data_IF_495889827837
#
_entry.id   IF_495889827837
#
_cell.length_a   1.000
_cell.length_b   1.000
_cell.length_c   1.000
_cell.angle_alpha   90.00
_cell.angle_beta   90.00
_cell.angle_gamma   90.00
#
_symmetry.space_group_name_H-M   'P 1'
#
loop_
_entity.id
_entity.type
_entity.pdbx_description
1 polymer ?
#
# COMPACT_ATOMS: atom_id res chain seq x y z
N UNK A 1 -1.17 -9.26 10.73
CA UNK A 1 0.57 -9.61 10.96
C UNK A 1 1.31 -9.52 10.04
N UNK A 2 2.49 -9.59 10.17
CA UNK A 2 3.46 -9.79 9.00
C UNK A 2 3.29 -10.77 7.92
N UNK A 3 2.88 -11.53 8.34
CA UNK A 3 2.57 -13.37 7.60
C UNK A 3 1.60 -12.45 6.68
N UNK A 4 0.46 -11.38 6.60
CA UNK A 4 -0.41 -11.25 6.21
C UNK A 4 -0.57 -10.61 4.92
N UNK A 5 0.90 -9.64 4.78
CA UNK A 5 1.49 -9.06 3.90
C UNK A 5 1.30 -9.31 2.66
N UNK A 6 1.92 -10.60 2.02
CA UNK A 6 1.94 -11.01 0.81
C UNK A 6 0.28 -11.69 0.59
N UNK A 7 -0.34 -12.07 1.75
CA UNK A 7 -2.01 -12.38 1.03
C UNK A 7 -2.48 -11.04 0.63
N UNK A 8 -2.43 -9.52 1.07
CA UNK A 8 -2.80 -8.66 0.52
C UNK A 8 -2.41 -7.96 -0.18
N UNK A 9 -1.11 -8.17 -0.95
CA UNK A 9 -0.43 -7.50 -1.47
C UNK A 9 0.38 -9.03 -2.45
N UNK A 10 -0.61 -9.63 -3.15
CA UNK A 10 0.16 -10.83 -3.66
C UNK A 10 1.77 -10.17 -4.46
N UNK A 11 2.61 -11.57 -4.26
CA UNK A 11 4.25 -11.46 -4.43
C UNK A 11 4.99 -10.14 -4.27
N UNK A 12 4.72 -10.03 -2.54
CA UNK A 12 5.31 -9.28 -1.56
C UNK A 12 6.02 -9.58 -1.11
N UNK A 13 7.08 -9.21 -1.08
CA UNK A 13 8.13 -9.78 0.44
C UNK A 13 7.65 -9.52 1.42
N UNK A 14 8.06 -10.43 2.54
CA UNK A 14 7.58 -10.06 3.59
C UNK A 14 8.21 -9.26 4.88
N UNK A 15 7.92 -7.62 4.93
CA UNK A 15 8.21 -6.46 5.79
C UNK A 15 8.54 -7.19 7.06
N UNK A 16 9.73 -6.57 7.30
CA UNK A 16 10.30 -6.44 9.00
C UNK A 16 9.72 -5.68 10.01
N UNK A 17 8.99 -6.88 11.34
CA UNK A 17 7.73 -5.95 11.92
C UNK A 17 7.94 -4.69 12.84
N UNK A 18 9.64 -3.94 12.43
CA UNK A 18 9.45 -2.88 12.70
C UNK A 18 8.63 -1.83 11.56
N UNK A 19 8.98 -1.71 10.34
CA UNK A 19 8.27 -1.32 9.39
C UNK A 19 6.65 -1.53 9.65
N UNK A 20 6.27 -2.69 9.61
CA UNK A 20 4.64 -2.63 10.03
C UNK A 20 4.28 -2.12 11.18
N UNK A 21 4.95 -2.10 11.87
CA UNK A 21 4.59 -0.88 13.30
C UNK A 21 4.85 0.29 12.96
N UNK A 22 5.64 0.88 12.17
CA UNK A 22 5.40 2.45 11.75
C UNK A 22 4.97 2.78 10.87
N UNK A 23 4.28 1.53 9.71
CA UNK A 23 3.06 1.86 9.32
C UNK A 23 1.72 1.66 9.96
N UNK A 24 1.57 1.18 11.19
CA UNK A 24 0.30 1.23 11.79
C UNK A 24 0.36 2.19 12.51
N UNK A 25 1.68 2.88 13.17
CA UNK A 25 1.49 4.04 13.97
C UNK A 25 0.69 5.13 12.99
N UNK A 26 2.03 4.91 11.58
CA UNK A 26 1.42 6.00 10.45
C UNK A 26 -0.11 6.43 10.23
N UNK A 27 -0.74 4.77 10.05
CA UNK A 27 -2.12 4.93 9.55
C UNK A 27 -2.91 5.24 10.79
N UNK A 28 -2.71 5.14 12.45
CA UNK A 28 -3.43 5.53 13.28
C UNK A 28 -3.49 7.09 13.49
N UNK A 29 -2.03 7.51 13.16
CA UNK A 29 -1.97 9.31 13.10
C UNK A 29 -2.98 10.02 11.68
N UNK A 30 -3.13 9.19 10.58
CA UNK A 30 -3.58 9.56 9.24
C UNK A 30 -5.21 9.25 9.85
N UNK A 31 -5.88 8.00 10.61
CA UNK A 31 -7.06 7.73 10.83
C UNK A 31 -7.72 9.05 11.91
N UNK A 32 -6.98 9.63 13.28
CA UNK A 32 -6.83 10.70 14.16
C UNK A 32 -6.90 11.68 13.11
N UNK A 33 -6.52 12.10 12.35
CA UNK A 33 -6.41 13.50 11.60
C UNK A 33 -8.04 13.64 11.16
N UNK A 34 -8.44 12.94 10.83
CA UNK A 34 -9.68 12.09 10.25
C UNK A 34 -11.00 12.04 11.41
N UNK A 35 -10.42 11.81 12.14
CA UNK A 35 -11.48 12.01 13.34
C UNK A 35 -12.09 9.84 13.09
N UNK A 36 -11.35 9.31 12.57
CA UNK A 36 -11.95 7.97 12.61
C UNK A 36 -11.03 7.37 13.31
N UNK A 37 -11.75 6.09 14.18
CA UNK A 37 -11.04 5.48 14.97
C UNK A 37 -10.88 3.78 13.53
N UNK A 38 -9.83 3.14 13.38
CA UNK A 38 -8.84 1.96 12.33
C UNK A 38 -9.79 0.82 13.17
N UNK A 39 -9.77 0.44 14.69
CA UNK A 39 -10.63 -0.61 15.38
C UNK A 39 -12.45 -0.78 15.12
N UNK A 40 -13.05 0.33 14.69
CA UNK A 40 -14.12 0.67 14.28
C UNK A 40 -14.19 0.30 13.19
N UNK A 41 -13.21 -0.12 12.08
CA UNK A 41 -13.65 -0.62 10.91
C UNK A 41 -13.95 -1.96 10.61
N UNK A 42 -14.63 -2.31 9.49
CA UNK A 42 -15.24 -3.82 9.27
C UNK A 42 -15.25 -4.07 8.02
N UNK A 43 -15.42 -5.43 7.41
CA UNK A 43 -15.61 -5.51 6.10
C UNK A 43 -14.77 -5.18 4.95
N UNK A 44 -15.55 -4.15 4.27
CA UNK A 44 -14.17 -4.10 2.73
C UNK A 44 -13.51 -2.80 3.31
N UNK A 45 -13.72 -1.72 4.05
CA UNK A 45 -12.85 -0.57 5.23
C UNK A 45 -12.10 -1.33 6.13
N UNK A 46 -12.01 -2.52 6.73
CA UNK A 46 -10.87 -2.85 7.24
C UNK A 46 -9.65 -3.73 6.37
N UNK A 47 -10.34 -4.09 5.45
CA UNK A 47 -9.41 -4.62 4.65
C UNK A 47 -8.44 -3.78 3.59
N UNK A 48 -9.08 -2.66 3.43
CA UNK A 48 -8.60 -1.47 2.44
C UNK A 48 -7.76 -0.84 3.44
N UNK A 49 -7.77 -0.67 5.39
CA UNK A 49 -6.87 -0.45 6.27
C UNK A 49 -5.77 -1.47 6.51
N UNK A 50 -6.17 -2.84 6.31
CA UNK A 50 -4.82 -3.30 6.44
C UNK A 50 -3.61 -3.36 5.11
N UNK A 51 -4.25 -3.28 3.86
CA UNK A 51 -3.97 -2.97 2.90
C UNK A 51 -2.87 -1.81 3.06
N UNK A 52 -3.57 -0.71 3.06
CA UNK A 52 -3.08 0.59 3.20
C UNK A 52 -1.74 0.38 4.03
N UNK A 53 -1.50 -0.58 5.47
CA UNK A 53 -0.43 -0.73 6.39
C UNK A 53 0.08 -1.45 5.75
N UNK A 54 -0.05 -2.70 4.92
CA UNK A 54 0.93 -3.34 4.52
C UNK A 54 1.83 -3.09 3.34
N UNK A 55 0.82 -1.89 2.43
CA UNK A 55 1.68 -0.66 1.28
C UNK A 55 2.45 0.05 1.75
N UNK A 56 2.49 0.50 3.18
CA UNK A 56 2.96 1.64 3.72
C UNK A 56 4.20 1.08 4.44
N UNK A 57 4.54 -0.09 4.76
CA UNK A 57 5.45 -0.79 5.52
C UNK A 57 6.55 -1.55 4.03
N UNK A 58 5.82 -1.93 3.17
CA UNK A 58 6.55 -1.87 2.14
C UNK A 58 7.41 -0.50 1.58
N UNK A 59 6.77 0.77 1.32
CA UNK A 59 7.25 1.76 1.24
C UNK A 59 8.25 2.50 2.56
N UNK A 60 8.29 1.87 3.50
CA UNK A 60 9.53 2.13 4.73
C UNK A 60 10.62 1.18 4.06
N UNK A 61 10.49 -0.50 3.80
CA UNK A 61 11.23 -1.36 3.21
C UNK A 61 12.08 -0.87 2.14
N UNK A 62 11.20 -0.48 1.01
CA UNK A 62 11.70 0.37 -0.15
C UNK A 62 12.66 1.59 0.42
N UNK A 63 12.19 2.32 1.15
CA UNK A 63 12.98 3.93 1.34
C UNK A 63 14.77 3.44 2.02
N UNK A 64 14.41 2.28 2.58
CA UNK A 64 16.27 1.85 2.91
C UNK A 64 17.09 0.85 1.70
N UNK A 65 16.42 0.10 0.93
CA UNK A 65 16.88 0.17 -0.07
C UNK A 65 16.66 0.31 -1.66
N UNK A 66 16.38 1.63 -2.04
CA UNK A 66 15.68 2.41 -2.97
C UNK A 66 14.30 1.67 -3.60
N UNK A 67 14.52 0.42 -4.06
CA UNK A 67 13.25 -0.50 -4.59
C UNK A 67 12.78 -1.91 -4.33
N UNK A 68 11.70 -1.81 -4.00
CA UNK A 68 11.36 -3.54 -4.20
C UNK A 68 10.43 -3.82 -5.02
N UNK A 69 11.20 -5.07 -5.54
CA UNK A 69 10.52 -5.82 -6.26
C UNK A 69 9.53 -7.20 -5.79
N UNK A 70 8.26 -7.27 -6.65
CA UNK A 70 7.39 -7.69 -6.50
C UNK A 70 7.71 -9.34 -7.44
N UNK A 71 7.70 -10.39 -6.79
CA UNK A 71 7.72 -11.47 -7.80
C UNK A 71 6.62 -12.52 -8.04
N UNK A 72 5.78 -12.47 -8.86
CA UNK A 72 4.92 -13.50 -8.80
C UNK A 72 5.46 -14.64 -9.21
N UNK A 73 4.07 -15.79 -8.72
CA UNK A 73 4.50 -17.09 -8.51
C UNK A 73 3.69 -17.46 -9.78
N UNK A 74 3.01 -17.27 -10.43
CA UNK A 74 2.12 -17.75 -11.48
C UNK A 74 2.41 -17.42 -13.00
N UNK A 75 3.23 -16.58 -13.38
CA UNK A 75 3.55 -16.16 -14.81
C UNK A 75 2.63 -15.69 -15.56
N UNK A 76 2.26 -14.67 -15.11
CA UNK A 76 0.80 -13.96 -15.42
C UNK A 76 1.42 -12.39 -15.87
N UNK A 77 2.26 -12.24 -14.81
CA UNK A 77 2.40 -10.39 -14.81
C UNK A 77 1.07 -10.28 -13.70
N UNK A 78 2.33 -9.20 -12.85
CA UNK A 78 1.54 -8.87 -11.45
C UNK A 78 0.70 -7.31 -12.02
N UNK A 79 -0.21 -7.90 -12.64
CA UNK A 79 -1.06 -6.28 -13.08
C UNK A 79 -1.87 -5.68 -12.15
N UNK A 80 -2.19 -5.97 -11.01
CA UNK A 80 -2.73 -5.28 -10.14
C UNK A 80 -2.73 -5.83 -8.76
N UNK A 81 -2.87 -5.03 -7.46
CA UNK A 81 -3.69 -4.90 -6.55
C UNK A 81 -4.91 -4.86 -6.66
N UNK A 82 -6.08 -6.48 -6.15
CA UNK A 82 -7.36 -5.90 -5.95
C UNK A 82 -8.03 -6.02 -5.16
N UNK A 83 -8.74 -5.03 -4.84
CA UNK A 83 -9.92 -4.92 -3.28
C UNK A 83 -11.27 -4.42 -4.00
N UNK A 84 -12.31 -5.02 -2.58
CA UNK A 84 -13.42 -4.93 -3.46
C UNK A 84 -13.65 -3.49 -3.69
N UNK A 85 -13.75 -2.96 -4.69
CA UNK A 85 -14.01 -1.34 -5.06
C UNK A 85 -13.24 -0.52 -5.43
N UNK A 86 -11.82 -1.31 -5.54
CA UNK A 86 -10.54 -0.73 -5.83
C UNK A 86 -9.64 -1.39 -6.73
N UNK A 87 -9.23 -1.16 -7.99
CA UNK A 87 -8.56 -1.80 -8.70
C UNK A 87 -7.54 -1.08 -9.00
N UNK A 88 -5.61 -1.25 -8.53
CA UNK A 88 -4.66 -0.97 -8.00
C UNK A 88 -3.59 -1.26 -9.45
N UNK A 89 -3.97 -0.49 -10.80
CA UNK A 89 -2.92 -1.27 -11.62
C UNK A 89 -1.57 -0.98 -11.49
N UNK A 90 -0.29 -1.76 -11.01
CA UNK A 90 0.24 -1.68 -11.17
C UNK A 90 1.42 -1.06 -12.68
N UNK A 91 2.13 -0.09 -12.73
CA UNK A 91 2.47 0.47 -13.77
C UNK A 91 3.35 -0.67 -14.52
N UNK A 92 2.76 -1.13 -16.10
CA UNK A 92 3.55 -2.17 -17.14
C UNK A 92 4.57 -1.81 -17.48
N UNK A 93 5.15 -0.35 -17.56
CA UNK A 93 6.73 -0.51 -17.66
C UNK A 93 7.37 -0.65 -16.72
N UNK A 94 6.80 -1.00 -15.08
CA UNK A 94 8.25 -1.83 -14.41
C UNK A 94 8.18 -2.81 -14.14
N UNK A 95 7.35 -3.83 -15.09
CA UNK A 95 7.08 -5.06 -14.97
C UNK A 95 8.37 -5.75 -15.88
N UNK A 96 9.09 -6.70 -15.43
CA UNK A 96 10.41 -6.89 -16.50
C UNK A 96 10.19 -8.26 -17.25
N UNK A 97 10.87 -8.89 -18.22
CA UNK A 97 10.47 -9.67 -19.51
C UNK A 97 10.28 -11.12 -18.41
N UNK A 98 10.59 -10.74 -16.82
CA UNK A 98 10.61 -12.40 -15.81
C UNK A 98 9.41 -12.08 -14.79
N UNK A 99 8.45 -11.15 -15.09
CA UNK A 99 6.79 -10.75 -14.69
C UNK A 99 7.66 -10.14 -13.42
N UNK A 100 8.74 -9.59 -12.64
CA UNK A 100 8.89 -9.08 -11.53
C UNK A 100 8.66 -7.16 -11.61
N UNK A 101 7.40 -6.99 -10.81
CA UNK A 101 7.28 -5.49 -11.02
C UNK A 101 8.32 -4.53 -10.10
N UNK A 102 8.92 -3.93 -10.54
CA UNK A 102 9.46 -2.73 -9.28
C UNK A 102 8.91 -1.55 -9.21
N UNK A 103 8.83 -1.71 -7.98
CA UNK A 103 7.94 -0.76 -7.13
C UNK A 103 8.58 0.38 -6.42
N UNK A 104 8.73 1.80 -6.70
CA UNK A 104 9.71 2.25 -5.78
C UNK A 104 9.67 2.85 -4.23
N UNK A 105 9.65 3.36 -3.69
CA UNK A 105 9.34 3.41 -1.94
C UNK A 105 7.88 4.92 -2.06
N UNK A 106 8.12 5.74 -3.00
CA UNK A 106 7.27 7.07 -3.19
C UNK A 106 6.09 6.42 -4.00
N UNK A 107 5.80 5.31 -4.57
CA UNK A 107 4.74 4.77 -5.11
C UNK A 107 4.06 3.91 -4.02
N UNK A 108 4.77 3.34 -3.38
CA UNK A 108 4.26 2.55 -2.41
C UNK A 108 4.02 3.11 -1.24
N UNK A 109 4.02 4.70 -1.25
CA UNK A 109 3.15 6.15 0.20
C UNK A 109 2.15 6.50 -0.63
N UNK A 110 2.30 6.14 -2.27
CA UNK A 110 0.94 6.83 -2.71
C UNK A 110 -0.28 5.46 -2.62
N UNK A 111 -0.11 4.32 -2.80
CA UNK A 111 -0.94 3.26 -2.75
C UNK A 111 -1.29 3.57 -1.60
N UNK A 112 -0.64 3.48 -0.52
CA UNK A 112 -0.94 3.40 1.01
C UNK A 112 -2.28 4.35 1.17
N UNK A 113 -1.71 6.02 0.84
CA UNK A 113 -2.60 6.68 0.97
C UNK A 113 -4.23 6.73 0.26
N UNK A 114 -3.54 6.31 -0.63
CA UNK A 114 -5.33 5.32 -2.02
C UNK A 114 -6.13 4.98 -0.95
N UNK A 115 -5.46 3.38 -0.61
CA UNK A 115 -6.12 2.56 0.44
C UNK A 115 -6.80 2.82 1.44
N UNK A 116 -6.08 3.85 2.56
CA UNK A 116 -6.51 4.68 3.69
C UNK A 116 -7.67 5.28 3.08
N UNK A 117 -8.00 6.21 2.28
CA UNK A 117 -8.86 7.04 2.10
C UNK A 117 -9.67 6.04 1.20
N UNK A 118 -10.09 4.64 0.47
CA UNK A 118 -10.74 3.71 0.37
C UNK A 118 -11.28 3.26 1.53
N UNK A 119 -10.79 2.87 2.68
CA UNK A 119 -11.16 2.92 4.24
C UNK A 119 -11.99 3.75 5.09
N UNK A 120 -11.60 4.99 4.66
CA UNK A 120 -11.80 6.11 5.49
C UNK A 120 -11.96 7.56 4.46
N UNK A 121 -13.51 7.38 3.48
CA UNK A 121 -14.17 7.85 2.80
C UNK A 121 -14.29 9.59 3.18
N UNK A 122 -14.05 9.98 4.19
CA UNK A 122 -14.45 11.28 5.12
C UNK A 122 -13.44 12.59 5.00
N UNK A 123 -12.58 12.22 4.22
CA UNK A 123 -11.25 13.90 5.19
C UNK A 123 -11.15 14.72 3.81
N UNK A 124 -11.04 15.75 3.84
CA UNK A 124 -11.02 17.09 2.83
C UNK A 124 -9.50 17.06 2.65
N UNK A 125 -8.83 16.42 1.35
CA UNK A 125 -7.67 16.51 1.16
C UNK A 125 -7.29 17.84 1.10
N UNK A 126 -6.10 17.90 1.26
CA UNK A 126 -5.26 19.26 0.78
C UNK A 126 -4.36 18.72 -0.25
N UNK A 127 -5.19 19.40 -1.73
CA UNK A 127 -4.65 18.68 -2.58
C UNK A 127 -2.82 19.21 -2.19
N UNK A 128 -1.89 18.22 -2.90
CA UNK A 128 -0.65 18.93 -3.02
C UNK A 128 -0.89 20.08 -4.20
N UNK A 129 -0.42 21.09 -3.84
CA UNK A 129 -0.59 22.05 -5.12
C UNK A 129 0.42 21.93 -6.26
N UNK A 130 -0.06 21.09 -7.77
CA UNK A 130 0.80 21.06 -8.41
C UNK A 130 1.88 21.55 -8.50
N UNK A 131 3.60 21.39 -8.44
CA UNK A 131 4.79 22.46 -8.95
C UNK A 131 4.21 21.98 -10.38
N UNK A 132 3.77 23.25 -11.32
CA UNK A 132 4.13 23.14 -12.62
C UNK A 132 5.54 23.25 -12.62
N UNK A 133 6.10 22.74 -13.53
CA UNK A 133 7.35 23.00 -14.30
C UNK A 133 7.48 24.74 -14.55
#
# INVERSE_FOLDING_TARGET
>A
MPADVPTLIPGAPIPEAAFLNLAAIWASGEATKRRADLASLSGPAAEAARTAIAAKSLGFKAGLGGVLSLEESTGGGLKGIKLPGLELTLNPSGTDVHGRATVAAEEWHAFAAQFLDLALPGAPRRRPVGVSR
#
